data_IF_013004499082
#
_entry.id   IF_013004499082
#
_cell.length_a   1.000
_cell.length_b   1.000
_cell.length_c   1.000
_cell.angle_alpha   90.00
_cell.angle_beta   90.00
_cell.angle_gamma   90.00
#
_symmetry.space_group_name_H-M   'P 1'
#
loop_
_entity.id
_entity.type
_entity.pdbx_description
1 polymer ?
#
# COMPACT_ATOMS: atom_id res chain seq x y z
N UNK A 1 38.53 -36.45 -9.37
CA UNK A 1 37.33 -35.82 -8.81
C UNK A 1 37.26 -34.82 -8.13
N UNK A 2 37.87 -33.67 -8.77
CA UNK A 2 37.92 -32.10 -7.76
C UNK A 2 37.28 -31.02 -8.13
N UNK A 3 36.41 -31.34 -8.77
CA UNK A 3 35.14 -30.53 -9.32
C UNK A 3 34.19 -30.52 -9.20
N UNK A 4 33.27 -31.40 -7.79
CA UNK A 4 31.73 -31.44 -7.51
C UNK A 4 31.46 -30.77 -6.49
N UNK A 5 32.28 -30.55 -5.85
CA UNK A 5 32.12 -30.01 -4.68
C UNK A 5 31.82 -28.41 -4.96
N UNK A 6 32.25 -27.84 -5.88
CA UNK A 6 31.88 -26.54 -6.27
C UNK A 6 30.34 -26.41 -6.67
N UNK A 7 30.04 -26.95 -7.40
CA UNK A 7 28.56 -27.30 -8.54
C UNK A 7 27.52 -26.73 -7.19
N UNK A 8 27.72 -28.13 -6.07
CA UNK A 8 27.15 -28.23 -4.83
C UNK A 8 27.15 -26.95 -3.65
N UNK A 9 28.22 -25.99 -3.97
CA UNK A 9 28.01 -24.93 -3.31
C UNK A 9 27.37 -23.77 -4.34
N UNK A 10 27.53 -23.75 -5.34
CA UNK A 10 26.94 -22.85 -6.15
C UNK A 10 25.08 -22.92 -6.18
N UNK A 11 24.49 -24.47 -6.08
CA UNK A 11 22.96 -24.44 -6.06
C UNK A 11 22.60 -24.23 -4.85
N UNK A 12 23.24 -24.30 -3.61
CA UNK A 12 22.89 -23.65 -2.42
C UNK A 12 22.33 -22.25 -2.23
N UNK A 13 23.41 -21.36 -2.64
CA UNK A 13 23.47 -19.73 -2.62
C UNK A 13 22.05 -19.37 -3.78
N UNK A 14 22.21 -19.94 -4.83
CA UNK A 14 20.50 -19.39 -5.55
C UNK A 14 19.52 -19.84 -4.85
N UNK A 15 19.21 -20.76 -3.61
CA UNK A 15 18.13 -20.70 -3.48
C UNK A 15 17.80 -19.64 -1.80
N UNK A 16 18.87 -19.19 -1.81
CA UNK A 16 18.57 -18.23 -0.32
C UNK A 16 18.51 -16.80 -0.93
N UNK A 17 18.81 -16.83 -2.28
CA UNK A 17 18.60 -15.14 -2.90
C UNK A 17 16.64 -15.20 -3.14
N UNK A 18 15.81 -15.98 -3.14
CA UNK A 18 14.90 -16.14 -3.80
C UNK A 18 13.87 -15.42 -2.36
N UNK A 19 14.26 -15.50 -1.49
CA UNK A 19 12.91 -15.66 0.10
C UNK A 19 13.04 -13.69 0.64
N UNK A 20 13.61 -12.62 0.18
CA UNK A 20 13.18 -11.61 0.72
C UNK A 20 11.92 -11.26 0.51
N UNK A 21 10.66 -11.28 1.16
CA UNK A 21 9.50 -10.44 0.73
C UNK A 21 10.14 -8.51 0.66
N UNK A 22 9.81 -8.53 -0.70
CA UNK A 22 10.28 -6.98 -0.68
C UNK A 22 9.49 -6.13 0.24
N UNK A 23 10.02 -5.06 0.94
CA UNK A 23 9.05 -4.35 2.23
C UNK A 23 10.10 -2.85 2.07
N UNK A 24 8.90 -1.83 1.61
CA UNK A 24 9.35 -0.35 2.45
C UNK A 24 9.03 0.28 3.33
N UNK A 25 9.61 0.88 4.10
CA UNK A 25 9.30 1.52 5.65
C UNK A 25 9.18 3.05 5.17
N UNK A 26 7.89 3.76 5.21
CA UNK A 26 7.91 5.27 5.18
C UNK A 26 7.81 5.98 6.81
N UNK A 27 7.51 7.22 6.64
CA UNK A 27 6.79 8.14 7.28
C UNK A 27 5.39 8.44 6.77
N UNK A 28 4.19 8.89 7.21
CA UNK A 28 3.19 9.17 6.76
C UNK A 28 2.17 9.95 7.75
N UNK A 29 1.77 11.11 7.97
CA UNK A 29 0.82 12.13 8.80
C UNK A 29 -0.53 11.85 8.52
N UNK A 30 -1.69 11.21 8.80
CA UNK A 30 -2.77 11.33 8.43
C UNK A 30 -3.85 12.67 8.86
N UNK A 31 -3.34 12.94 10.02
CA UNK A 31 -3.75 14.08 10.53
C UNK A 31 -3.16 15.34 9.76
N UNK A 32 -2.13 15.51 10.07
CA UNK A 32 -1.75 16.63 9.17
C UNK A 32 -2.20 16.51 7.32
N UNK A 33 -2.31 15.71 6.47
CA UNK A 33 -2.29 15.38 5.60
C UNK A 33 -4.11 15.89 5.60
N UNK A 34 -5.30 15.24 6.10
CA UNK A 34 -6.67 15.34 6.20
C UNK A 34 -6.70 17.41 6.32
N UNK A 35 -5.83 17.80 7.83
CA UNK A 35 -6.12 19.14 7.39
C UNK A 35 -5.96 20.17 6.29
N UNK A 36 -4.32 20.02 5.72
CA UNK A 36 -3.79 20.46 4.31
C UNK A 36 -4.64 20.51 3.34
N UNK A 37 -5.42 18.89 3.23
CA UNK A 37 -6.06 18.86 1.49
C UNK A 37 -8.00 19.28 2.33
N UNK A 38 -8.24 20.46 3.30
CA UNK A 38 -9.27 20.27 3.95
C UNK A 38 -10.70 19.10 3.48
N UNK A 39 -9.80 17.66 4.17
CA UNK A 39 -11.02 16.78 3.58
C UNK A 39 -12.34 16.70 4.56
N UNK A 40 -12.58 17.18 5.15
CA UNK A 40 -13.77 17.67 6.27
C UNK A 40 -14.58 18.27 5.70
N UNK A 41 -14.33 19.46 4.79
CA UNK A 41 -15.13 19.96 4.00
C UNK A 41 -15.59 19.10 2.51
N UNK A 42 -16.60 18.98 1.82
CA UNK A 42 -17.05 18.91 1.02
C UNK A 42 -16.55 19.33 -0.41
N UNK A 43 -15.79 19.68 -0.55
CA UNK A 43 -14.93 19.80 -1.94
C UNK A 43 -14.46 18.91 -2.61
N UNK A 44 -15.29 18.62 -3.89
CA UNK A 44 -14.64 18.01 -4.75
C UNK A 44 -13.45 18.20 -5.65
N UNK A 45 -12.46 18.32 -5.06
CA UNK A 45 -11.19 18.60 -5.19
C UNK A 45 -10.50 17.61 -5.66
N UNK A 46 -9.35 17.95 -6.52
CA UNK A 46 -7.92 16.62 -6.69
C UNK A 46 -7.22 17.15 -5.12
N UNK A 47 -6.90 15.82 -5.03
CA UNK A 47 -5.92 15.42 -3.90
C UNK A 47 -4.58 15.13 -4.48
N UNK A 48 -3.91 15.78 -4.43
CA UNK A 48 -2.29 15.09 -4.47
C UNK A 48 -1.85 14.30 -3.27
N UNK A 49 -1.10 13.24 -3.36
CA UNK A 49 -0.69 12.32 -2.64
C UNK A 49 0.72 11.88 -2.95
N UNK A 50 1.58 12.24 -2.32
CA UNK A 50 3.20 11.84 -2.43
C UNK A 50 3.61 10.65 -1.62
N UNK A 51 3.73 9.51 -2.15
CA UNK A 51 3.95 8.18 -1.04
C UNK A 51 4.74 7.63 -1.92
N UNK A 52 5.70 6.10 -1.91
CA UNK A 52 6.65 5.98 -1.60
C UNK A 52 5.77 4.45 -2.62
N UNK A 53 7.16 4.03 -3.45
CA UNK A 53 7.02 2.44 -3.94
C UNK A 53 7.45 1.82 -3.20
N UNK A 54 7.20 0.61 -3.64
CA UNK A 54 7.84 -0.73 -3.08
C UNK A 54 9.43 -0.43 -3.13
N UNK A 55 10.09 0.00 -3.96
CA UNK A 55 11.68 0.36 -3.88
C UNK A 55 12.13 1.35 -3.58
N UNK A 56 10.63 1.95 -2.99
CA UNK A 56 11.52 3.17 -1.58
C UNK A 56 11.24 4.67 -2.52
N UNK A 57 10.72 4.28 -3.99
CA UNK A 57 10.84 5.71 -4.76
C UNK A 57 9.63 6.62 -4.23
N UNK A 58 9.75 7.90 -4.27
CA UNK A 58 8.53 8.75 -4.01
C UNK A 58 7.98 8.96 -5.11
N UNK A 59 6.81 8.73 -5.38
CA UNK A 59 5.80 8.48 -6.68
C UNK A 59 4.56 9.76 -6.04
N UNK A 60 4.13 10.28 -7.29
CA UNK A 60 2.80 11.26 -7.07
C UNK A 60 2.01 10.71 -7.41
N UNK A 61 0.68 10.82 -6.76
CA UNK A 61 -1.03 10.29 -7.14
C UNK A 61 -1.38 11.72 -7.72
N UNK A 62 -2.27 11.60 -8.58
CA UNK A 62 -3.06 12.28 -8.50
C UNK A 62 -4.56 11.95 -8.50
N UNK A 63 -5.43 11.76 -7.07
CA UNK A 63 -6.51 11.03 -7.02
C UNK A 63 -7.85 12.14 -6.52
N UNK A 64 -9.23 11.07 -6.93
CA UNK A 64 -10.38 12.21 -6.36
C UNK A 64 -10.37 12.33 -4.84
N UNK A 65 -11.41 12.68 -4.49
CA UNK A 65 -12.22 12.08 -3.00
C UNK A 65 -13.40 11.56 -3.60
N UNK A 66 -13.42 10.52 -3.30
CA UNK A 66 -14.86 10.12 -3.96
C UNK A 66 -15.42 9.59 -2.63
N UNK A 67 -15.39 10.26 -1.07
CA UNK A 67 -15.75 9.92 0.08
C UNK A 67 -17.04 10.40 0.01
N UNK A 68 -18.12 9.46 0.68
CA UNK A 68 -19.63 9.56 0.78
C UNK A 68 -19.59 10.64 2.06
N UNK A 69 -20.71 11.31 2.15
CA UNK A 69 -21.08 12.32 2.95
C UNK A 69 -20.97 11.33 4.53
N UNK A 70 -21.84 10.43 4.41
CA UNK A 70 -21.66 9.04 5.21
C UNK A 70 -20.57 8.83 6.13
N UNK A 71 -19.17 8.24 4.86
CA UNK A 71 -17.92 8.03 5.27
C UNK A 71 -17.40 9.15 6.00
N UNK A 72 -17.66 10.54 5.59
CA UNK A 72 -16.93 11.87 5.64
C UNK A 72 -17.49 11.74 7.57
N UNK A 73 -18.78 12.07 7.42
CA UNK A 73 -19.55 12.04 9.30
C UNK A 73 -18.75 11.33 9.59
N UNK A 74 -18.44 9.92 9.54
CA UNK A 74 -17.63 9.30 10.26
C UNK A 74 -16.11 9.07 10.28
N UNK A 75 -15.87 10.10 9.42
CA UNK A 75 -14.25 10.48 9.44
C UNK A 75 -13.68 9.43 8.58
N UNK A 76 -13.96 8.71 7.75
CA UNK A 76 -13.34 8.02 7.44
C UNK A 76 -13.46 8.38 5.38
N UNK A 77 -12.19 8.52 5.13
CA UNK A 77 -11.62 9.16 4.09
C UNK A 77 -11.24 8.11 2.69
N UNK A 78 -11.67 8.05 1.87
CA UNK A 78 -11.21 7.28 0.51
C UNK A 78 -10.89 7.98 -0.77
N UNK A 79 -9.69 7.42 -1.47
CA UNK A 79 -9.41 8.15 -2.73
C UNK A 79 -8.61 7.12 -3.77
N UNK A 80 -9.34 7.41 -4.85
CA UNK A 80 -8.78 6.79 -5.87
C UNK A 80 -7.88 7.65 -6.96
N UNK A 81 -7.45 7.33 -7.92
CA UNK A 81 -6.28 7.68 -8.47
C UNK A 81 -5.15 7.20 -9.17
N UNK A 82 -4.53 7.48 -9.75
CA UNK A 82 -3.37 7.15 -10.79
C UNK A 82 -2.33 8.25 -10.52
N UNK A 83 -0.75 7.49 -10.46
CA UNK A 83 0.19 8.01 -10.41
C UNK A 83 0.49 9.30 -11.72
N UNK A 84 1.42 10.08 -11.86
CA UNK A 84 1.05 11.08 -12.41
C UNK A 84 1.98 10.67 -13.63
N UNK A 85 2.87 9.76 -14.02
CA UNK A 85 3.06 8.99 -15.11
C UNK A 85 2.15 8.25 -15.81
N UNK A 86 0.96 7.68 -14.81
CA UNK A 86 -0.12 6.43 -15.61
C UNK A 86 0.01 5.03 -15.35
N UNK A 87 1.08 5.08 -14.87
CA UNK A 87 1.99 4.16 -14.66
C UNK A 87 0.96 3.06 -13.49
N UNK A 88 1.06 3.53 -12.67
CA UNK A 88 0.23 2.97 -10.52
C UNK A 88 -1.25 3.53 -10.51
N UNK A 89 -1.92 2.61 -10.50
CA UNK A 89 -2.88 2.93 -9.96
C UNK A 89 -2.76 2.60 -8.35
N UNK A 90 -4.18 3.56 -7.89
CA UNK A 90 -3.94 3.74 -6.62
C UNK A 90 -5.45 3.84 -6.10
N UNK A 91 -5.67 2.45 -4.57
CA UNK A 91 -7.13 3.33 -3.55
C UNK A 91 -6.16 3.37 -2.32
N UNK A 92 -7.00 4.33 -1.71
CA UNK A 92 -5.78 4.42 -0.35
C UNK A 92 -7.56 4.61 0.14
N UNK A 93 -7.14 4.64 1.84
CA UNK A 93 -8.10 4.88 2.91
C UNK A 93 -7.71 5.23 4.24
N UNK A 94 -7.87 6.18 4.87
CA UNK A 94 -7.42 7.13 5.84
C UNK A 94 -8.72 6.74 6.96
N UNK A 95 -8.74 6.25 7.90
CA UNK A 95 -9.78 6.05 8.74
C UNK A 95 -9.17 6.18 10.16
N UNK A 96 -9.54 6.28 11.24
CA UNK A 96 -9.42 6.24 12.69
C UNK A 96 -8.01 6.85 12.96
N UNK A 97 -7.74 7.93 12.15
CA UNK A 97 -6.22 8.40 11.43
C UNK A 97 -4.66 7.41 11.53
N UNK A 98 -4.98 6.33 10.77
CA UNK A 98 -4.54 5.74 10.11
C UNK A 98 -4.70 5.55 8.43
N UNK A 99 -3.90 5.13 7.89
CA UNK A 99 -3.64 5.15 6.48
C UNK A 99 -3.89 3.47 6.08
N UNK A 100 -4.32 3.26 5.04
CA UNK A 100 -4.27 1.60 4.66
C UNK A 100 -4.52 2.35 2.57
N UNK A 101 -4.54 0.81 2.09
CA UNK A 101 -4.57 0.61 0.89
C UNK A 101 -3.78 0.18 -0.08
N UNK A 102 -3.97 0.50 -1.18
CA UNK A 102 -3.01 -0.89 -2.39
C UNK A 102 -2.82 0.34 -3.42
N UNK A 103 -1.68 0.28 -4.53
CA UNK A 103 -1.09 0.19 -5.63
C UNK A 103 -1.40 -0.83 -6.72
N UNK A 104 -1.87 -0.95 -8.13
CA UNK A 104 -0.97 -1.79 -8.90
C UNK A 104 -0.26 -0.81 -9.68
N UNK A 105 0.38 -2.46 -10.28
CA UNK A 105 1.84 -1.77 -11.51
C UNK A 105 2.22 -3.12 -11.72
N UNK A 106 1.96 -3.26 -13.13
CA UNK A 106 2.40 -4.20 -14.28
C UNK A 106 0.99 -5.39 -13.42
N UNK A 107 0.19 -5.52 -13.53
CA UNK A 107 -0.52 -6.66 -13.24
C UNK A 107 -0.27 -6.82 -11.38
N UNK A 108 0.68 -6.28 -10.75
CA UNK A 108 1.03 -6.57 -9.53
C UNK A 108 0.51 -5.12 -8.70
N UNK A 109 -0.31 -6.17 -7.08
CA UNK A 109 -0.86 -5.42 -6.40
C UNK A 109 -0.21 -5.31 -4.89
N UNK A 110 0.52 -3.97 -4.49
CA UNK A 110 1.50 -3.63 -3.81
C UNK A 110 0.42 -2.98 -2.29
N UNK A 111 0.47 -3.33 -1.20
CA UNK A 111 -0.37 -3.36 -0.09
C UNK A 111 0.31 -1.90 0.80
N UNK A 112 -0.70 -1.31 1.11
CA UNK A 112 0.19 -0.37 2.09
C UNK A 112 -0.41 -0.21 3.60
N UNK A 113 -0.38 -0.52 4.61
CA UNK A 113 -0.56 -0.80 6.26
C UNK A 113 0.18 -0.33 7.19
N UNK A 114 -0.61 0.04 8.43
CA UNK A 114 0.51 0.68 9.39
C UNK A 114 1.63 -0.34 9.47
N UNK A 115 2.92 0.12 9.85
CA UNK A 115 3.87 -0.99 10.14
C UNK A 115 4.00 -1.92 11.23
N UNK A 116 3.20 -1.55 11.77
CA UNK A 116 2.48 -2.05 13.35
C UNK A 116 1.16 -2.02 13.69
N UNK A 117 0.45 -2.79 14.24
CA UNK A 117 -1.24 -2.63 14.79
C UNK A 117 -1.32 -0.89 15.59
N UNK A 118 -0.81 -0.74 16.26
CA UNK A 118 -1.21 0.77 16.47
C UNK A 118 -0.16 1.65 15.84
N UNK A 119 0.45 1.87 14.89
CA UNK A 119 0.83 3.10 14.32
C UNK A 119 0.41 3.88 13.37
N UNK A 120 0.57 4.97 13.65
CA UNK A 120 -0.02 5.70 13.21
C UNK A 120 1.17 6.75 12.31
N UNK A 121 2.31 6.50 12.48
CA UNK A 121 3.45 7.64 11.91
C UNK A 121 4.29 6.91 10.58
N UNK A 122 4.46 5.50 11.10
CA UNK A 122 5.10 4.58 10.03
C UNK A 122 4.38 3.39 9.25
N UNK A 123 4.54 3.29 7.74
CA UNK A 123 3.79 2.54 6.92
C UNK A 123 4.55 1.63 6.22
N UNK A 124 4.23 0.30 5.89
CA UNK A 124 5.14 -0.38 5.12
C UNK A 124 3.91 -1.03 3.46
N UNK A 125 5.42 -0.71 2.80
CA UNK A 125 4.53 -1.27 1.18
C UNK A 125 5.01 -2.51 1.32
N UNK A 126 4.45 -3.62 0.70
CA UNK A 126 4.96 -4.99 0.74
C UNK A 126 3.97 -5.29 -0.79
N UNK A 127 4.50 -6.43 -1.21
CA UNK A 127 3.50 -7.28 -1.91
C UNK A 127 3.55 -9.05 -1.10
N UNK A 128 2.31 -9.06 -1.03
CA UNK A 128 2.31 -10.22 -0.34
C UNK A 128 2.82 -11.52 -0.81
N UNK A 129 3.06 -12.16 -0.03
CA UNK A 129 3.73 -13.67 -0.42
C UNK A 129 2.55 -14.35 -0.99
N UNK A 130 3.06 -15.00 -2.18
CA UNK A 130 2.01 -15.78 -3.08
C UNK A 130 1.48 -16.74 -1.81
N UNK A 131 -0.40 -16.50 -1.83
CA UNK A 131 -1.38 -17.28 -0.78
C UNK A 131 -2.87 -16.73 -1.35
N UNK A 132 -3.68 -18.42 -0.90
CA UNK A 132 -4.68 -17.82 -1.88
C UNK A 132 -5.61 -16.92 -0.48
N UNK A 133 -5.63 -15.55 -0.62
CA UNK A 133 -6.49 -14.61 0.46
C UNK A 133 -7.50 -14.97 -0.14
N UNK A 134 -8.59 -15.05 0.79
CA UNK A 134 -10.08 -14.98 0.44
C UNK A 134 -9.80 -13.40 0.40
N UNK A 135 -10.46 -12.39 -0.71
CA UNK A 135 -10.87 -11.16 -0.46
C UNK A 135 -12.58 -10.96 -0.30
N UNK A 136 -12.76 -10.81 0.67
CA UNK A 136 -14.29 -10.59 1.58
C UNK A 136 -13.92 -11.04 3.23
N UNK A 137 -14.88 -10.26 3.71
CA UNK A 137 -15.07 -10.71 5.48
C UNK A 137 -15.43 -11.96 5.50
N UNK A 138 -14.57 -13.00 6.54
CA UNK A 138 -14.66 -14.18 6.79
C UNK A 138 -16.03 -14.73 6.96
N UNK A 139 -17.15 -13.74 7.42
CA UNK A 139 -18.35 -13.92 7.76
C UNK A 139 -19.15 -13.52 6.09
N UNK A 140 -18.82 -13.86 5.23
CA UNK A 140 -19.29 -13.49 3.96
C UNK A 140 -20.10 -15.46 3.41
N UNK A 141 -19.64 -15.90 3.89
CA UNK A 141 -20.07 -17.63 4.12
C UNK A 141 -21.25 -17.41 4.34
N UNK A 142 -22.55 -17.02 3.43
CA UNK A 142 -23.50 -17.60 3.79
C UNK A 142 -24.28 -18.86 4.20
N UNK A 143 -24.93 -18.77 5.72
CA UNK A 143 -25.40 -19.39 6.81
C UNK A 143 -26.81 -20.21 5.73
#
# INVERSE_FOLDING_TARGET
MRNISLILFFAFFCQALQGQSQQYIFNFNPKKFIRENSLEMNDKKEVVFNLYDINGRETKYITVDKTSDALRKAKIYSFKGKSEDGTKLITLTIASGKLSGSYLENGKAYYIEPAEKNCRKKYRIYLKPNGDYQVGQPNDVLK
#
